data_IF_966430092795
#
_entry.id   IF_966430092795
#
_cell.length_a   1.000
_cell.length_b   1.000
_cell.length_c   1.000
_cell.angle_alpha   90.00
_cell.angle_beta   90.00
_cell.angle_gamma   90.00
#
_symmetry.space_group_name_H-M   'P 1'
#
loop_
_entity.id
_entity.type
_entity.pdbx_description
1 polymer ?
#
# COMPACT_ATOMS: atom_id res chain seq x y z
N UNK A 1 11.95 -24.31 -7.82
CA UNK A 1 11.88 -23.44 -8.84
C UNK A 1 11.01 -22.88 -9.61
N UNK A 2 10.86 -23.87 -10.11
CA UNK A 2 10.02 -23.69 -11.77
C UNK A 2 8.75 -22.90 -11.12
N UNK A 3 7.93 -23.20 -9.69
CA UNK A 3 6.78 -22.87 -9.62
C UNK A 3 6.83 -21.57 -9.08
N UNK A 4 8.05 -20.93 -8.18
CA UNK A 4 8.57 -19.90 -7.41
C UNK A 4 8.84 -18.59 -9.21
N UNK A 5 9.45 -19.18 -9.54
CA UNK A 5 9.21 -18.59 -11.14
C UNK A 5 8.09 -18.33 -11.63
N UNK A 6 7.68 -19.39 -12.35
CA UNK A 6 6.17 -19.23 -12.98
C UNK A 6 5.38 -17.97 -11.99
N UNK A 7 5.17 -18.32 -11.00
CA UNK A 7 4.47 -17.48 -10.14
C UNK A 7 4.89 -15.79 -9.91
N UNK A 8 5.87 -15.82 -10.31
CA UNK A 8 6.69 -14.06 -10.21
C UNK A 8 6.15 -13.63 -11.32
N UNK A 9 6.08 -14.31 -12.74
CA UNK A 9 6.31 -13.39 -14.10
C UNK A 9 4.32 -13.72 -14.04
N UNK A 10 3.73 -14.36 -13.73
CA UNK A 10 2.55 -14.77 -13.50
C UNK A 10 1.64 -13.42 -12.60
N UNK A 11 2.41 -13.16 -11.91
CA UNK A 11 1.61 -12.22 -10.81
C UNK A 11 2.50 -10.63 -11.16
N UNK A 12 3.39 -10.62 -12.15
CA UNK A 12 3.29 -9.34 -12.54
C UNK A 12 2.64 -8.87 -13.55
N UNK A 13 2.08 -10.11 -14.26
CA UNK A 13 1.56 -10.35 -15.83
C UNK A 13 -0.48 -9.74 -14.64
N UNK A 14 -0.68 -10.59 -13.86
CA UNK A 14 -1.80 -10.05 -13.73
C UNK A 14 -1.79 -8.93 -12.50
N UNK A 15 -1.10 -8.61 -11.31
CA UNK A 15 -0.91 -7.12 -11.29
C UNK A 15 -0.75 -5.78 -12.53
N UNK A 16 -0.09 -6.22 -13.34
CA UNK A 16 -0.22 -5.18 -14.16
C UNK A 16 -1.81 -5.07 -15.26
N UNK A 17 -2.32 -6.12 -15.31
CA UNK A 17 -3.38 -6.15 -16.02
C UNK A 17 -4.86 -5.25 -15.14
N UNK A 18 -4.69 -6.00 -13.93
CA UNK A 18 -5.33 -5.22 -12.83
C UNK A 18 -5.19 -3.67 -12.52
N UNK A 19 -3.96 -3.29 -12.43
CA UNK A 19 -3.63 -1.74 -12.47
C UNK A 19 -4.31 -1.11 -13.89
N UNK A 20 -4.33 -1.81 -15.12
CA UNK A 20 -4.53 -1.34 -16.10
C UNK A 20 -6.12 -1.18 -16.34
N UNK A 21 -7.23 -1.27 -15.44
CA UNK A 21 -7.90 -1.53 -15.64
C UNK A 21 -8.67 -2.67 -16.45
N UNK A 22 -7.94 -3.89 -16.71
CA UNK A 22 -8.31 -5.19 -17.22
C UNK A 22 -8.82 -6.35 -16.31
N UNK A 23 -9.29 -7.40 -16.78
CA UNK A 23 -9.32 -8.95 -15.81
C UNK A 23 -8.77 -9.62 -16.65
N UNK A 24 -7.82 -10.41 -16.53
CA UNK A 24 -7.54 -11.77 -17.28
C UNK A 24 -8.65 -13.34 -17.04
N UNK A 25 -9.81 -12.43 -16.71
CA UNK A 25 -10.42 -13.89 -16.68
C UNK A 25 -10.82 -14.79 -15.66
N UNK A 26 -11.78 -15.61 -15.72
CA UNK A 26 -12.26 -16.89 -14.53
C UNK A 26 -12.36 -16.23 -13.20
N UNK A 27 -11.94 -16.50 -12.27
CA UNK A 27 -12.35 -16.54 -10.45
C UNK A 27 -12.14 -14.46 -10.36
N UNK A 28 -11.32 -14.05 -10.93
CA UNK A 28 -10.94 -12.12 -11.18
C UNK A 28 -12.24 -11.74 -11.33
N UNK A 29 -12.73 -12.11 -11.96
CA UNK A 29 -13.95 -11.43 -12.08
C UNK A 29 -15.50 -11.38 -10.75
N UNK A 30 -15.48 -12.90 -10.21
CA UNK A 30 -16.04 -13.33 -8.95
C UNK A 30 -15.39 -12.06 -8.24
N UNK A 31 -13.68 -12.49 -8.40
CA UNK A 31 -13.05 -11.27 -6.98
C UNK A 31 -13.44 -9.96 -7.16
N UNK A 32 -13.23 -9.42 -8.30
CA UNK A 32 -13.34 -8.12 -8.80
C UNK A 32 -15.06 -7.31 -8.09
N UNK A 33 -15.96 -8.39 -8.37
CA UNK A 33 -17.27 -7.94 -7.76
C UNK A 33 -17.67 -7.74 -6.49
N UNK A 34 -16.51 -9.22 -5.71
CA UNK A 34 -17.09 -8.62 -4.42
C UNK A 34 -16.31 -8.00 -3.79
N UNK A 35 -15.34 -7.66 -4.67
CA UNK A 35 -14.28 -6.25 -3.85
C UNK A 35 -14.56 -5.15 -4.30
N UNK A 36 -15.79 -4.95 -5.52
CA UNK A 36 -16.46 -3.57 -5.31
C UNK A 36 -17.93 -3.45 -5.02
N UNK A 37 -18.10 -4.58 -4.00
CA UNK A 37 -19.39 -4.69 -2.66
C UNK A 37 -19.06 -4.87 -1.76
N UNK A 38 -17.74 -4.97 -1.73
CA UNK A 38 -17.17 -4.99 -0.35
C UNK A 38 -15.58 -4.32 -0.07
N UNK A 39 -15.47 -3.08 -0.21
CA UNK A 39 -13.85 -2.52 -0.47
C UNK A 39 -13.24 -3.08 0.68
N UNK A 40 -13.32 -3.48 1.77
CA UNK A 40 -12.70 -4.09 2.47
C UNK A 40 -11.86 -5.49 2.69
N UNK A 41 -12.63 -6.15 1.62
CA UNK A 41 -12.14 -7.30 0.93
C UNK A 41 -10.81 -7.04 -0.16
N UNK A 42 -9.84 -7.55 0.03
CA UNK A 42 -8.60 -7.35 -0.65
C UNK A 42 -8.64 -8.48 -1.64
N UNK A 43 -9.32 -8.28 -2.77
CA UNK A 43 -9.63 -8.84 -4.19
C UNK A 43 -7.85 -10.24 -4.78
N UNK A 44 -7.45 -9.87 -4.01
CA UNK A 44 -5.76 -10.84 -4.62
C UNK A 44 -5.88 -11.66 -3.94
N UNK A 45 -6.12 -11.69 -2.20
CA UNK A 45 -6.15 -12.74 -1.10
C UNK A 45 -7.86 -13.34 -1.00
N UNK A 46 -8.82 -12.87 -1.79
CA UNK A 46 -9.86 -13.73 -2.09
C UNK A 46 -9.44 -14.63 -3.15
N UNK A 47 -9.09 -14.16 -3.93
CA UNK A 47 -8.67 -15.04 -5.16
C UNK A 47 -8.03 -16.06 -5.07
N UNK A 48 -7.17 -15.85 -3.74
CA UNK A 48 -5.94 -16.58 -3.79
C UNK A 48 -6.43 -17.81 -3.08
N UNK A 49 -7.02 -17.37 -1.76
CA UNK A 49 -7.94 -18.37 -0.93
C UNK A 49 -9.15 -19.35 -1.60
N UNK A 50 -9.78 -18.89 -2.87
CA UNK A 50 -10.26 -19.89 -4.07
C UNK A 50 -9.37 -20.71 -4.39
N UNK A 51 -8.32 -20.65 -5.08
CA UNK A 51 -6.99 -21.23 -5.70
C UNK A 51 -6.56 -21.98 -4.59
N UNK A 52 -6.14 -22.30 -3.49
CA UNK A 52 -6.19 -22.66 -2.29
C UNK A 52 -7.39 -24.02 -1.85
N UNK A 53 -8.26 -23.48 -2.09
CA UNK A 53 -9.72 -24.41 -2.01
C UNK A 53 -9.53 -25.57 -3.40
N UNK A 54 -9.53 -25.19 -4.49
CA UNK A 54 -9.34 -26.04 -5.62
C UNK A 54 -7.97 -26.71 -5.21
N UNK A 55 -6.78 -26.11 -5.00
CA UNK A 55 -5.95 -27.03 -5.01
C UNK A 55 -6.21 -27.97 -4.62
N UNK A 56 -6.91 -28.22 -2.84
CA UNK A 56 -7.15 -29.23 -2.23
C UNK A 56 -7.82 -30.26 -2.60
N UNK A 57 -8.89 -29.32 -2.86
CA UNK A 57 -9.97 -30.30 -3.78
C UNK A 57 -9.43 -31.29 -4.95
N UNK A 58 -8.23 -30.91 -5.61
CA UNK A 58 -7.63 -31.42 -6.54
C UNK A 58 -6.58 -32.54 -6.23
N UNK A 59 -6.24 -32.84 -5.04
CA UNK A 59 -6.05 -33.37 -4.46
C UNK A 59 -6.35 -35.14 -3.99
N UNK A 60 -7.60 -34.99 -3.90
CA UNK A 60 -8.67 -36.36 -4.65
C UNK A 60 -8.37 -36.79 -6.08
N UNK A 61 -8.65 -35.69 -6.85
CA UNK A 61 -8.48 -36.04 -8.33
C UNK A 61 -7.30 -36.31 -8.80
N UNK A 62 -5.90 -36.33 -8.43
CA UNK A 62 -4.71 -36.70 -8.37
C UNK A 62 -4.45 -37.61 -7.59
N UNK A 63 -5.15 -38.77 -7.38
CA UNK A 63 -5.02 -40.03 -6.43
C UNK A 63 -4.04 -39.70 -5.10
N UNK A 64 -4.20 -38.70 -4.54
CA UNK A 64 -3.81 -38.50 -3.18
C UNK A 64 -1.85 -38.40 -3.48
N UNK A 65 -1.73 -37.73 -4.76
CA UNK A 65 -0.70 -36.85 -4.92
C UNK A 65 -0.14 -35.20 -4.25
N UNK A 66 0.60 -35.44 -3.59
CA UNK A 66 0.92 -34.10 -2.61
C UNK A 66 1.49 -33.26 -3.28
N UNK A 67 2.55 -33.31 -4.09
CA UNK A 67 3.62 -32.56 -4.59
C UNK A 67 2.57 -31.70 -6.06
N UNK A 68 1.96 -31.91 -6.97
CA UNK A 68 1.16 -31.10 -7.33
C UNK A 68 0.28 -29.90 -6.61
N UNK A 69 0.26 -30.37 -5.61
CA UNK A 69 -1.04 -29.07 -4.62
C UNK A 69 -0.16 -28.31 -4.28
N UNK A 70 1.16 -29.09 -3.04
CA UNK A 70 2.04 -28.07 -2.80
C UNK A 70 2.49 -26.82 -3.83
N UNK A 71 2.95 -27.31 -5.32
CA UNK A 71 3.22 -26.78 -6.26
C UNK A 71 2.57 -25.12 -6.55
N UNK A 72 1.27 -26.07 -6.19
CA UNK A 72 -0.13 -25.05 -6.39
C UNK A 72 0.12 -24.00 -6.06
N UNK A 73 -0.08 -24.53 -4.48
CA UNK A 73 0.16 -23.62 -3.62
C UNK A 73 1.09 -22.02 -3.16
N UNK A 74 2.80 -23.35 -3.48
CA UNK A 74 3.17 -22.22 -3.52
C UNK A 74 3.32 -20.88 -5.00
N UNK A 75 2.49 -21.34 -6.05
CA UNK A 75 2.96 -20.79 -7.20
C UNK A 75 1.77 -19.77 -6.82
N UNK A 76 0.23 -19.81 -6.25
CA UNK A 76 -0.60 -19.20 -5.68
C UNK A 76 -0.35 -18.01 -4.97
N UNK A 77 0.47 -18.58 -3.87
CA UNK A 77 1.17 -17.46 -2.92
C UNK A 77 2.15 -16.23 -3.49
N UNK A 78 3.03 -17.07 -4.14
CA UNK A 78 3.64 -16.28 -4.97
C UNK A 78 2.69 -15.35 -5.66
N UNK A 79 2.56 -15.73 -7.08
CA UNK A 79 1.11 -14.80 -7.76
C UNK A 79 0.65 -13.66 -7.02
N UNK A 80 -0.13 -14.09 -6.20
CA UNK A 80 -0.78 -13.44 -5.14
C UNK A 80 -0.02 -11.91 -4.42
N UNK A 81 1.01 -12.69 -4.08
CA UNK A 81 2.55 -11.75 -3.63
C UNK A 81 3.13 -10.78 -4.23
N UNK A 82 3.58 -10.76 -5.55
CA UNK A 82 3.60 -9.96 -6.56
C UNK A 82 2.47 -8.98 -7.07
N UNK A 83 1.43 -9.89 -7.34
CA UNK A 83 0.26 -9.17 -7.64
C UNK A 83 0.17 -7.76 -6.45
N UNK A 84 -0.09 -7.99 -5.85
CA UNK A 84 -0.64 -7.37 -4.53
C UNK A 84 0.98 -6.30 -4.40
N UNK A 85 1.61 -6.28 -4.41
CA UNK A 85 2.83 -5.59 -4.32
C UNK A 85 3.00 -4.52 -6.04
N UNK A 86 1.95 -5.25 -7.08
CA UNK A 86 2.01 -3.95 -8.29
C UNK A 86 0.99 -2.81 -7.88
N UNK A 87 0.02 -3.67 -7.15
CA UNK A 87 -1.64 -3.43 -7.36
C UNK A 87 -1.13 -2.52 -6.17
N UNK A 88 -0.66 -2.01 -4.87
CA UNK A 88 -0.38 -1.33 -4.04
C UNK A 88 0.58 -0.58 -3.99
N UNK A 89 1.43 -0.96 -4.73
CA UNK A 89 3.06 -0.25 -4.56
C UNK A 89 3.05 0.89 -5.44
N UNK A 90 1.94 1.40 -6.24
CA UNK A 90 1.81 3.11 -6.81
C UNK A 90 1.07 3.94 -5.89
N UNK A 91 -0.02 3.68 -5.22
CA UNK A 91 -1.10 4.58 -4.56
C UNK A 91 -0.94 4.73 -3.52
N UNK A 92 0.03 4.15 -2.71
CA UNK A 92 0.14 4.68 -0.98
C UNK A 92 1.07 5.49 -0.74
N UNK A 93 -0.17 6.48 -0.02
CA UNK A 93 0.09 7.82 0.74
C UNK A 93 1.08 7.69 1.98
N UNK A 94 1.60 8.79 2.79
CA UNK A 94 1.60 8.08 4.25
C UNK A 94 1.60 9.57 4.44
N UNK A 95 0.92 9.74 6.07
CA UNK A 95 0.10 10.22 6.55
C UNK A 95 1.92 10.69 7.72
N UNK A 96 2.33 11.72 7.96
CA UNK A 96 2.70 12.69 8.79
C UNK A 96 2.38 13.79 9.71
N UNK A 97 2.80 12.96 10.52
CA UNK A 97 2.79 13.89 11.98
C UNK A 97 3.66 14.44 12.65
N UNK A 98 4.23 15.83 12.92
CA UNK A 98 5.38 16.44 12.48
C UNK A 98 5.09 16.97 13.95
N UNK A 99 6.25 17.09 14.99
CA UNK A 99 5.90 18.22 16.00
C UNK A 99 6.70 18.72 16.27
N UNK A 100 7.20 20.30 16.44
CA UNK A 100 7.64 21.12 15.85
C UNK A 100 7.77 22.51 16.46
N UNK A 101 8.61 23.27 17.00
CA UNK A 101 8.58 24.35 17.73
C UNK A 101 8.79 26.26 16.55
N UNK A 102 8.70 25.07 15.00
CA UNK A 102 8.86 26.16 13.80
C UNK A 102 7.95 25.62 13.26
N UNK A 103 6.29 26.24 13.29
CA UNK A 103 5.33 25.55 12.43
C UNK A 103 4.76 26.22 11.04
N UNK A 104 5.32 27.48 11.10
CA UNK A 104 5.14 28.43 9.80
C UNK A 104 6.28 28.04 8.45
N UNK A 105 7.21 27.91 9.05
CA UNK A 105 8.69 27.99 8.20
C UNK A 105 8.43 26.93 7.92
N UNK A 106 8.44 25.51 8.56
CA UNK A 106 8.29 24.47 8.33
C UNK A 106 7.17 23.78 7.51
N UNK A 107 6.05 24.63 7.41
CA UNK A 107 4.58 24.29 6.94
C UNK A 107 5.18 24.54 5.58
N UNK A 108 5.77 26.27 5.33
CA UNK A 108 5.99 26.99 3.93
C UNK A 108 7.05 26.17 2.95
N UNK A 109 8.05 25.58 3.50
CA UNK A 109 9.04 24.68 3.00
C UNK A 109 8.22 23.36 2.72
N UNK A 110 7.49 22.71 3.39
CA UNK A 110 6.86 21.39 2.90
C UNK A 110 5.43 21.88 1.48
N UNK A 111 4.92 22.87 1.77
CA UNK A 111 3.58 23.12 0.72
C UNK A 111 4.20 24.11 -0.47
N UNK A 112 5.71 24.68 -0.24
CA UNK A 112 6.64 24.81 -1.61
C UNK A 112 7.37 23.76 -2.40
N UNK A 113 7.79 22.85 -1.66
CA UNK A 113 8.36 21.64 -2.41
C UNK A 113 7.59 20.55 -2.79
N UNK A 114 7.00 20.19 -1.79
CA UNK A 114 5.81 18.79 -2.52
C UNK A 114 4.69 19.29 -2.87
N UNK A 115 4.21 20.31 -2.55
CA UNK A 115 2.44 21.10 -3.17
C UNK A 115 1.42 20.19 -2.66
N UNK A 116 1.73 19.96 -1.16
CA UNK A 116 0.36 18.99 -0.68
C UNK A 116 0.85 20.33 1.00
N UNK A 117 -0.83 20.22 1.50
CA UNK A 117 -1.42 20.84 2.47
C UNK A 117 -1.11 20.44 3.77
N UNK A 118 -0.57 21.15 4.05
CA UNK A 118 -0.57 21.13 5.57
C UNK A 118 -1.52 21.63 6.79
N UNK A 119 -1.74 20.75 7.44
CA UNK A 119 -2.61 21.43 9.00
C UNK A 119 -1.81 21.65 10.46
N UNK A 120 -2.38 22.65 11.05
CA UNK A 120 -1.06 22.92 12.34
C UNK A 120 -2.62 23.06 13.39
N UNK A 121 -2.29 22.20 14.40
CA UNK A 121 -2.70 22.21 15.75
C UNK A 121 -2.11 22.71 16.61
N UNK A 122 -2.60 23.57 17.66
CA UNK A 122 -1.41 23.83 18.86
C UNK A 122 -0.99 22.75 19.21
N UNK A 123 -0.08 22.11 20.34
CA UNK A 123 0.04 21.58 20.99
C UNK A 123 1.01 21.82 22.36
N UNK A 124 1.04 20.97 23.58
CA UNK A 124 1.83 21.23 24.50
C UNK A 124 2.97 20.51 24.70
N UNK A 125 4.33 20.57 25.22
CA UNK A 125 4.99 19.05 25.12
C UNK A 125 4.59 18.84 26.85
N UNK A 126 4.34 17.73 27.13
CA UNK A 126 3.92 17.00 28.72
C UNK A 126 5.08 17.72 29.45
N UNK A 127 6.11 17.03 29.07
CA UNK A 127 7.23 16.64 29.77
C UNK A 127 8.37 18.14 29.78
N UNK A 128 8.05 18.83 28.39
CA UNK A 128 9.15 20.15 28.46
C UNK A 128 8.15 21.32 29.05
N UNK A 129 6.82 21.18 29.16
CA UNK A 129 6.35 22.34 29.59
C UNK A 129 6.03 23.30 28.27
N UNK A 130 6.60 23.64 27.23
CA UNK A 130 6.55 24.06 26.04
C UNK A 130 5.64 23.89 25.24
N UNK A 131 5.04 25.29 24.58
CA UNK A 131 4.29 25.04 23.70
C UNK A 131 4.79 24.84 21.82
N UNK A 132 4.09 23.89 21.67
CA UNK A 132 4.62 23.21 20.17
C UNK A 132 3.61 23.36 19.41
N UNK A 133 3.89 22.83 18.04
CA UNK A 133 3.10 22.42 17.17
C UNK A 133 2.82 21.21 16.46
N UNK A 134 1.49 20.27 16.46
CA UNK A 134 1.62 19.38 15.82
C UNK A 134 1.40 19.86 14.16
N UNK A 135 1.96 19.31 13.20
CA UNK A 135 1.30 19.81 11.82
C UNK A 135 1.15 18.28 11.15
N UNK A 136 0.03 17.99 10.39
CA UNK A 136 -0.34 16.60 9.62
C UNK A 136 -0.33 17.25 8.67
N UNK A 137 0.29 16.27 7.51
CA UNK A 137 0.72 16.59 6.62
C UNK A 137 1.02 14.62 5.73
N UNK A 138 -0.04 14.76 4.81
CA UNK A 138 -0.64 13.56 3.50
C UNK A 138 0.41 13.72 2.30
N UNK A 139 1.16 12.84 2.36
CA UNK A 139 2.51 13.32 1.13
C UNK A 139 1.91 11.88 0.34
N UNK A 140 2.56 11.95 -1.33
CA UNK A 140 2.66 10.47 -2.00
C UNK A 140 4.02 9.71 -1.27
N UNK A 141 3.97 8.53 -1.52
CA UNK A 141 5.13 7.95 -1.22
C UNK A 141 6.17 8.10 -2.08
N UNK A 142 6.25 8.38 -3.40
CA UNK A 142 7.71 8.84 -4.35
C UNK A 142 7.96 10.07 -3.25
N UNK A 143 7.32 10.80 -3.22
CA UNK A 143 7.92 12.43 -2.23
C UNK A 143 8.39 12.11 -0.99
N UNK A 144 8.46 10.49 -0.24
CA UNK A 144 9.49 10.87 1.04
C UNK A 144 10.36 10.82 0.90
N UNK A 145 11.41 10.60 0.40
CA UNK A 145 12.78 10.96 0.66
C UNK A 145 13.11 12.65 0.25
N UNK A 146 12.27 13.47 -0.18
CA UNK A 146 12.32 14.90 -0.30
C UNK A 146 11.86 15.21 1.34
N UNK A 147 10.79 14.76 1.05
CA UNK A 147 10.13 15.58 2.82
C UNK A 147 10.90 15.25 3.88
N UNK A 148 11.86 13.90 3.71
CA UNK A 148 12.84 13.52 4.58
C UNK A 148 13.85 14.70 4.89
N UNK A 149 14.78 15.43 3.46
CA UNK A 149 15.45 16.37 3.09
C UNK A 149 14.82 17.15 3.77
N UNK A 150 13.52 17.77 3.86
CA UNK A 150 13.29 19.25 4.19
C UNK A 150 13.36 18.90 5.62
N UNK A 151 12.65 18.19 6.39
CA UNK A 151 13.34 17.32 7.50
C UNK A 151 13.74 17.71 8.45
N UNK A 152 15.11 17.28 7.96
CA UNK A 152 16.94 17.31 7.86
C UNK A 152 17.10 18.79 8.46
N UNK A 153 16.51 20.03 7.90
CA UNK A 153 17.03 21.05 7.75
C UNK A 153 16.25 22.31 9.26
N UNK A 154 15.47 21.25 9.97
CA UNK A 154 14.97 21.73 11.21
C UNK A 154 15.34 20.93 12.14
N UNK A 155 15.93 21.41 13.03
CA UNK A 155 16.06 21.22 14.37
C UNK A 155 15.03 20.85 15.07
N UNK A 156 15.16 20.17 16.14
CA UNK A 156 13.90 20.65 17.25
C UNK A 156 12.49 19.37 16.37
N UNK A 157 12.86 18.82 15.48
CA UNK A 157 11.26 18.19 15.16
C UNK A 157 10.84 16.69 15.23
N UNK A 158 9.77 16.23 15.57
CA UNK A 158 10.09 14.75 15.68
C UNK A 158 9.06 14.77 14.88
N UNK A 159 8.76 13.47 14.32
CA UNK A 159 7.98 12.83 13.31
C UNK A 159 7.58 11.72 13.06
N UNK A 160 6.61 11.66 13.02
CA UNK A 160 5.86 9.56 13.06
C UNK A 160 5.47 9.79 11.56
N UNK A 161 5.53 9.21 10.90
CA UNK A 161 5.04 8.27 10.01
C UNK A 161 3.94 6.98 9.87
N UNK A 162 2.74 7.30 9.25
CA UNK A 162 2.04 6.14 9.28
C UNK A 162 1.80 5.89 8.06
N UNK A 163 1.22 5.00 7.60
CA UNK A 163 0.97 4.49 6.03
C UNK A 163 -0.66 4.53 5.84
N UNK A 164 -1.01 5.45 4.62
CA UNK A 164 -2.19 5.53 4.66
C UNK A 164 -2.82 4.86 3.66
N UNK A 165 -3.35 3.72 3.96
CA UNK A 165 -4.10 2.24 2.93
C UNK A 165 -5.10 3.43 1.97
N UNK A 166 -6.03 4.41 1.92
CA UNK A 166 -6.95 4.95 0.94
C UNK A 166 -7.02 6.65 1.00
N UNK A 167 -6.88 7.71 0.36
CA UNK A 167 -7.18 8.96 0.47
C UNK A 167 -8.51 9.04 0.06
N UNK A 168 -9.35 9.84 0.59
CA UNK A 168 -10.61 10.29 -0.18
C UNK A 168 -10.73 11.67 -0.56
N UNK A 169 -11.35 12.08 -1.29
CA UNK A 169 -11.45 13.70 -1.55
C UNK A 169 -9.88 14.53 -2.32
N UNK A 170 -9.61 15.79 -2.06
CA UNK A 170 -9.16 16.60 -3.33
C UNK A 170 -7.71 15.88 -2.94
N UNK A 171 -7.13 15.32 -3.05
CA UNK A 171 -6.24 14.72 -2.84
C UNK A 171 -5.12 14.57 -4.29
N UNK A 172 -4.43 15.76 -4.74
CA UNK A 172 -3.22 15.73 -5.48
C UNK A 172 -2.48 14.19 -5.99
N UNK A 173 -2.63 13.89 -6.39
CA UNK A 173 -1.67 13.02 -7.02
C UNK A 173 -0.78 13.05 -8.16
N UNK A 174 0.74 13.23 -7.20
CA UNK A 174 1.86 13.61 -8.04
C UNK A 174 1.76 12.22 -9.55
N UNK A 175 1.12 12.66 -10.78
CA UNK A 175 1.37 11.98 -11.93
C UNK A 175 3.01 11.87 -12.00
#
# INVERSE_FOLDING_TARGET
MAAVAAGVFSGFNYGLTMRLGGCTGGMDIVGSIVSHRNPEINMVWLVFSINVAVAVLSFFAYGMNYVPVILCIIYSFVTSRVGDFILKGARSAAKFEIITSYPEELSQALMGRLHHGCTVLPARGMYSHMDKSLLICVVNRRQIPEFGRIIREFDDTFVIMTPVARTYGNFKQVK
#
